data_IF_438622597665
#
_entry.id   IF_438622597665
#
_cell.length_a   1.000
_cell.length_b   1.000
_cell.length_c   1.000
_cell.angle_alpha   90.00
_cell.angle_beta   90.00
_cell.angle_gamma   90.00
#
_symmetry.space_group_name_H-M   'P 1'
#
loop_
_entity.id
_entity.type
_entity.pdbx_description
1 polymer ?
#
# COMPACT_ATOMS: atom_id res chain seq x y z
N UNK A 1 -20.37 23.63 -17.27
CA UNK A 1 -21.34 23.45 -18.35
C UNK A 1 -20.76 21.84 -17.94
N UNK A 2 -21.46 20.82 -18.11
CA UNK A 2 -21.31 19.68 -18.53
C UNK A 2 -20.52 19.29 -19.92
N UNK A 3 -18.86 19.31 -19.52
CA UNK A 3 -18.53 18.81 -21.20
C UNK A 3 -18.73 17.29 -21.21
N UNK A 4 -18.78 17.48 -22.56
CA UNK A 4 -19.44 15.90 -23.04
C UNK A 4 -17.70 15.69 -23.78
N UNK A 5 -17.31 14.07 -23.88
CA UNK A 5 -16.06 13.55 -24.04
C UNK A 5 -16.18 12.15 -25.13
N UNK A 6 -15.47 11.97 -25.83
CA UNK A 6 -15.83 11.05 -26.78
C UNK A 6 -14.44 10.11 -26.90
N UNK A 7 -14.38 8.52 -26.52
CA UNK A 7 -13.55 8.11 -26.81
C UNK A 7 -13.74 6.44 -27.20
N UNK A 8 -12.46 5.76 -27.82
CA UNK A 8 -12.28 4.72 -27.89
C UNK A 8 -12.23 3.28 -26.70
N UNK A 9 -11.41 3.60 -25.54
CA UNK A 9 -11.04 3.33 -24.51
C UNK A 9 -11.22 4.39 -23.47
N UNK A 10 -12.19 4.05 -22.77
CA UNK A 10 -12.09 3.95 -21.49
C UNK A 10 -11.96 3.25 -19.97
N UNK A 11 -10.66 3.60 -19.40
CA UNK A 11 -10.22 3.30 -18.22
C UNK A 11 -10.58 4.09 -16.73
N UNK A 12 -11.28 3.17 -15.54
CA UNK A 12 -11.56 3.76 -14.81
C UNK A 12 -10.67 2.96 -13.69
N UNK A 13 -10.03 3.93 -12.78
CA UNK A 13 -8.98 3.37 -12.00
C UNK A 13 -7.58 3.43 -12.39
N UNK A 14 -6.57 4.49 -12.05
CA UNK A 14 -5.14 4.36 -12.54
C UNK A 14 -4.42 3.90 -11.55
N UNK A 15 -5.03 2.82 -11.17
CA UNK A 15 -3.64 1.63 -10.44
C UNK A 15 -3.25 0.79 -11.21
N UNK A 16 -1.89 0.04 -10.96
CA UNK A 16 -1.24 -1.07 -11.83
C UNK A 16 -1.92 -1.64 -13.33
N UNK A 17 -3.41 -1.93 -12.90
CA UNK A 17 -3.74 -2.47 -13.67
C UNK A 17 -4.58 -1.25 -15.02
N UNK A 18 -4.81 -0.59 -14.49
CA UNK A 18 -5.69 0.88 -15.10
C UNK A 18 -4.57 1.39 -15.82
N UNK A 19 -3.27 1.85 -15.15
CA UNK A 19 -2.47 2.55 -16.18
C UNK A 19 -2.19 1.86 -16.94
N UNK A 20 -1.42 0.75 -16.74
CA UNK A 20 -0.92 0.15 -18.05
C UNK A 20 -1.60 -0.35 -19.04
N UNK A 21 -2.45 -0.46 -18.72
CA UNK A 21 -3.79 -1.06 -19.86
C UNK A 21 -4.25 0.46 -20.37
N UNK A 22 -4.23 1.78 -20.08
CA UNK A 22 -4.56 3.08 -20.47
C UNK A 22 -3.19 2.90 -21.69
N UNK A 23 -1.86 3.36 -20.95
CA UNK A 23 -0.55 3.62 -21.87
C UNK A 23 -0.98 2.94 -22.87
N UNK A 24 -1.25 1.33 -22.83
CA UNK A 24 -0.69 0.60 -23.98
C UNK A 24 -2.19 0.69 -24.91
N UNK A 25 -2.99 0.84 -24.64
CA UNK A 25 -4.74 1.38 -24.88
C UNK A 25 -3.92 2.44 -26.37
N UNK A 26 -3.01 3.76 -25.71
CA UNK A 26 -2.82 4.65 -26.52
C UNK A 26 -1.89 4.77 -27.40
N UNK A 27 -0.91 3.32 -27.08
CA UNK A 27 0.33 3.46 -28.03
C UNK A 27 -0.23 2.75 -29.39
N UNK A 28 -1.60 1.49 -28.86
CA UNK A 28 -1.89 1.25 -30.33
C UNK A 28 -3.01 1.98 -30.53
N UNK A 29 -2.93 3.46 -30.76
CA UNK A 29 -3.52 4.72 -31.53
C UNK A 29 -4.47 4.74 -31.37
N UNK A 30 -5.09 3.95 -30.06
CA UNK A 30 -6.29 4.08 -29.54
C UNK A 30 -6.38 5.23 -28.96
N UNK A 31 -7.85 6.53 -29.09
CA UNK A 31 -8.20 7.51 -28.36
C UNK A 31 -8.94 6.89 -27.14
N UNK A 32 -7.84 7.49 -25.99
CA UNK A 32 -7.74 6.54 -24.62
C UNK A 32 -8.19 7.97 -23.58
N UNK A 33 -8.97 7.61 -22.81
CA UNK A 33 -9.57 8.36 -21.30
C UNK A 33 -9.25 7.34 -20.36
N UNK A 34 -8.23 7.99 -19.25
CA UNK A 34 -8.22 7.62 -18.04
C UNK A 34 -8.53 8.15 -17.13
N UNK A 35 -10.10 7.67 -15.66
CA UNK A 35 -10.09 8.47 -14.89
C UNK A 35 -9.74 7.95 -13.18
N UNK A 36 -9.08 9.02 -12.42
CA UNK A 36 -8.73 8.24 -11.54
C UNK A 36 -9.42 9.53 -10.16
N UNK A 37 -9.99 8.99 -9.45
CA UNK A 37 -10.75 9.77 -8.27
C UNK A 37 -9.54 9.97 -7.17
N UNK A 38 -8.28 9.51 -7.42
CA UNK A 38 -7.18 10.10 -6.39
C UNK A 38 -5.78 10.16 -6.86
N UNK A 39 -5.04 9.68 -6.34
CA UNK A 39 -3.31 9.13 -7.23
C UNK A 39 -3.21 8.48 -7.89
N UNK A 40 -2.46 8.63 -9.04
CA UNK A 40 -2.03 7.78 -10.42
C UNK A 40 -1.39 7.00 -9.12
N UNK A 41 -1.22 5.62 -10.02
CA UNK A 41 0.01 4.52 -9.14
C UNK A 41 -1.14 3.61 -8.67
N UNK A 42 -2.32 3.92 -7.95
CA UNK A 42 -3.81 3.43 -7.23
C UNK A 42 -2.99 2.77 -5.93
N UNK A 43 -3.35 1.61 -5.33
CA UNK A 43 -3.06 1.07 -3.80
C UNK A 43 -1.28 0.83 -3.91
N UNK A 44 -0.99 0.13 -4.86
CA UNK A 44 0.54 -0.51 -5.04
C UNK A 44 1.44 0.36 -4.70
N UNK A 45 1.09 1.30 -5.65
CA UNK A 45 2.36 2.34 -5.78
C UNK A 45 1.95 3.93 -4.82
N UNK A 46 1.21 4.03 -3.96
CA UNK A 46 0.69 5.19 -3.13
C UNK A 46 0.72 4.79 -1.96
N UNK A 47 -0.17 3.40 -1.38
CA UNK A 47 -0.24 3.25 -0.40
C UNK A 47 -0.05 1.61 0.47
N UNK A 48 0.65 0.86 -0.49
CA UNK A 48 0.52 -0.39 -0.73
C UNK A 48 2.29 -1.17 -0.60
N UNK A 49 2.62 -1.81 -2.38
CA UNK A 49 3.48 -2.35 -2.09
C UNK A 49 4.98 -1.25 -2.42
N UNK A 50 5.12 0.09 -2.54
CA UNK A 50 5.97 0.82 -3.00
C UNK A 50 6.49 1.00 -1.12
N UNK A 51 5.47 2.21 -0.63
CA UNK A 51 5.94 2.44 0.08
C UNK A 51 5.81 1.38 1.96
N UNK A 52 5.59 0.40 1.59
CA UNK A 52 5.78 -0.97 2.23
C UNK A 52 7.33 -1.58 2.00
N UNK A 53 7.68 -1.61 1.27
CA UNK A 53 8.79 -2.06 0.72
C UNK A 53 10.05 -0.98 1.45
N UNK A 54 9.78 0.27 0.96
CA UNK A 54 10.42 1.33 1.46
C UNK A 54 10.81 1.38 3.33
N UNK A 55 9.71 1.52 3.88
CA UNK A 55 9.79 0.70 5.32
C UNK A 55 10.31 -0.43 5.91
N UNK A 56 10.13 -1.70 4.96
CA UNK A 56 11.21 -2.80 4.89
C UNK A 56 12.48 -2.32 4.92
N UNK A 57 12.40 -1.87 3.53
CA UNK A 57 14.13 -1.66 3.45
C UNK A 57 14.75 -0.83 4.39
N UNK A 58 13.95 0.49 4.75
CA UNK A 58 14.72 0.73 6.00
C UNK A 58 14.95 0.55 7.96
N UNK A 59 14.03 -0.11 7.78
CA UNK A 59 13.70 -1.55 8.59
C UNK A 59 15.01 -2.40 9.12
N UNK A 60 15.29 -2.97 7.67
CA UNK A 60 16.34 -3.64 7.49
C UNK A 60 18.15 -3.10 7.83
N UNK A 61 18.02 -1.93 7.08
CA UNK A 61 18.90 -1.22 7.62
C UNK A 61 19.42 -0.63 8.78
N UNK A 62 18.26 -0.52 9.83
CA UNK A 62 18.14 -0.48 11.32
C UNK A 62 18.61 -1.60 12.13
N UNK A 63 18.01 -2.62 11.86
CA UNK A 63 18.54 -3.23 12.39
C UNK A 63 19.79 -4.65 11.96
N UNK A 64 19.95 -3.91 10.86
CA UNK A 64 21.79 -4.43 10.65
C UNK A 64 22.78 -3.33 11.19
N UNK A 65 22.21 -1.98 11.15
CA UNK A 65 23.24 -1.13 12.39
C UNK A 65 23.41 -1.66 13.74
N UNK A 66 22.32 -1.89 14.16
CA UNK A 66 21.95 -2.76 15.64
C UNK A 66 22.83 -3.81 16.02
N UNK A 67 22.80 -4.84 14.71
CA UNK A 67 23.95 -6.07 15.13
C UNK A 67 25.43 -5.74 14.70
N UNK A 68 25.58 -4.81 14.12
CA UNK A 68 27.11 -4.20 14.39
C UNK A 68 27.28 -3.11 15.45
N UNK A 69 26.48 -2.55 16.06
CA UNK A 69 26.53 -2.05 17.24
C UNK A 69 26.83 -3.02 19.02
N UNK A 70 26.72 -4.13 18.97
CA UNK A 70 26.69 -5.09 19.63
C UNK A 70 28.19 -5.04 20.19
N UNK A 71 28.78 -5.06 21.52
CA UNK A 71 29.82 -5.50 21.75
C UNK A 71 30.86 -5.99 21.00
N UNK A 72 30.28 -7.42 20.67
CA UNK A 72 31.17 -8.20 19.62
C UNK A 72 31.24 -7.83 18.06
N UNK A 73 30.31 -7.04 17.91
CA UNK A 73 30.42 -6.46 16.57
C UNK A 73 29.40 -7.66 15.66
N UNK A 74 29.74 -7.76 14.05
CA UNK A 74 28.95 -8.74 13.29
C UNK A 74 30.07 -8.47 12.55
N UNK A 75 30.65 -10.36 11.90
CA UNK A 75 31.47 -10.05 10.35
C UNK A 75 32.70 -9.68 10.73
N UNK A 76 33.46 -8.76 11.41
CA UNK A 76 34.41 -7.95 11.66
C UNK A 76 34.54 -6.58 12.06
N UNK A 77 32.80 -6.18 11.60
CA UNK A 77 32.36 -4.90 11.49
C UNK A 77 31.82 -4.43 12.97
N UNK A 78 32.23 -3.46 13.32
CA UNK A 78 31.58 -2.77 14.49
C UNK A 78 31.25 -1.34 14.45
N UNK A 79 30.24 -0.96 15.52
CA UNK A 79 29.84 0.71 14.90
C UNK A 79 30.30 1.12 16.50
N UNK A 80 30.77 2.08 16.29
CA UNK A 80 30.78 3.09 17.79
C UNK A 80 29.43 4.22 18.16
N UNK A 81 29.33 4.10 19.51
CA UNK A 81 27.92 5.00 19.48
C UNK A 81 26.55 4.23 19.43
N UNK A 82 25.79 5.36 19.48
CA UNK A 82 24.29 4.89 19.58
C UNK A 82 23.35 5.17 18.24
N UNK A 83 22.51 4.03 18.33
CA UNK A 83 22.16 3.71 16.80
C UNK A 83 20.41 4.33 17.20
N UNK A 84 20.15 5.74 16.27
CA UNK A 84 18.47 6.13 16.33
C UNK A 84 17.95 5.68 15.16
N UNK A 85 16.63 5.91 15.33
CA UNK A 85 15.44 6.29 14.47
C UNK A 85 14.97 7.19 14.14
N UNK A 86 14.37 7.99 13.50
CA UNK A 86 13.58 9.22 13.25
C UNK A 86 12.46 8.02 12.24
N UNK A 87 10.90 8.18 12.63
CA UNK A 87 9.92 7.84 12.37
C UNK A 87 9.49 8.73 11.16
N UNK A 88 9.36 10.12 11.64
CA UNK A 88 9.01 11.06 10.54
C UNK A 88 9.87 11.26 9.55
N UNK A 89 11.06 11.03 9.23
CA UNK A 89 12.79 11.20 8.52
C UNK A 89 12.20 9.81 7.74
N UNK A 90 11.72 8.47 8.30
CA UNK A 90 11.56 7.68 7.27
C UNK A 90 10.25 7.70 6.44
N UNK A 91 9.03 8.31 6.90
CA UNK A 91 7.89 8.96 5.84
C UNK A 91 8.36 9.59 5.41
N UNK A 92 8.79 10.94 5.78
CA UNK A 92 9.09 11.89 4.69
C UNK A 92 10.27 10.89 3.40
N UNK A 93 11.02 10.27 3.64
CA UNK A 93 11.31 9.82 2.63
C UNK A 93 10.45 8.31 1.82
N UNK A 94 10.26 7.97 2.15
CA UNK A 94 8.86 6.82 1.69
C UNK A 94 7.81 7.66 1.14
N UNK A 95 7.73 8.72 1.03
CA UNK A 95 7.06 9.75 0.45
C UNK A 95 7.35 10.36 -0.86
N UNK A 96 9.08 10.96 -0.51
CA UNK A 96 9.59 11.42 -1.75
C UNK A 96 9.80 9.92 -3.04
N UNK A 97 9.50 8.89 -2.53
CA UNK A 97 9.73 7.56 -3.77
C UNK A 97 8.54 7.46 -4.35
N UNK A 98 7.20 7.82 -3.32
CA UNK A 98 6.08 7.55 -4.15
C UNK A 98 5.72 8.34 -4.59
N UNK A 99 6.28 9.74 -4.51
CA UNK A 99 5.50 11.12 -4.94
C UNK A 99 6.52 11.09 -6.46
N UNK A 100 7.30 10.98 -6.17
CA UNK A 100 8.16 10.59 -7.77
C UNK A 100 8.01 9.74 -8.72
N UNK A 101 7.33 8.66 -8.09
CA UNK A 101 7.23 7.32 -8.78
C UNK A 101 5.94 7.72 -9.78
N UNK A 102 4.78 8.44 -8.84
CA UNK A 102 3.29 8.79 -9.16
C UNK A 102 3.73 10.13 -10.10
N UNK A 103 4.11 10.87 -10.29
CA UNK A 103 4.54 11.90 -11.32
C UNK A 103 5.10 11.16 -12.40
N UNK A 104 5.44 9.80 -12.05
CA UNK A 104 6.31 9.32 -13.11
C UNK A 104 5.41 8.43 -14.20
N UNK A 105 4.19 7.96 -13.24
CA UNK A 105 3.03 7.55 -14.27
C UNK A 105 2.50 8.47 -15.14
N UNK A 106 2.24 9.91 -14.02
CA UNK A 106 1.71 10.87 -15.31
C UNK A 106 2.27 11.40 -16.36
N UNK A 107 3.37 11.28 -15.86
CA UNK A 107 4.56 11.23 -17.32
C UNK A 107 4.11 10.48 -18.39
N UNK A 108 3.99 9.25 -18.37
CA UNK A 108 3.76 7.95 -19.12
C UNK A 108 2.62 8.07 -19.57
N UNK A 109 1.35 8.14 -18.91
CA UNK A 109 0.52 8.78 -19.47
C UNK A 109 0.16 9.49 -20.39
N UNK A 110 0.77 10.77 -20.03
CA UNK A 110 1.01 12.01 -21.38
C UNK A 110 1.74 11.24 -22.52
N UNK A 111 2.62 10.67 -22.22
CA UNK A 111 3.75 10.57 -23.41
C UNK A 111 3.26 9.55 -24.54
N UNK A 112 2.07 8.68 -23.86
CA UNK A 112 1.33 7.67 -24.37
C UNK A 112 0.56 8.47 -25.19
N UNK A 113 0.52 9.42 -25.16
CA UNK A 113 -1.05 10.28 -25.60
C UNK A 113 -2.58 9.80 -25.07
N UNK A 114 -2.72 9.51 -23.62
CA UNK A 114 -3.62 8.68 -22.92
C UNK A 114 -4.17 10.69 -22.24
N UNK A 115 -5.46 10.36 -22.17
CA UNK A 115 -5.81 11.35 -21.53
C UNK A 115 -6.29 11.14 -19.94
N UNK A 116 -5.95 11.92 -18.93
CA UNK A 116 -6.05 11.39 -18.08
C UNK A 116 -7.20 12.49 -17.20
N UNK A 117 -8.12 12.19 -16.39
CA UNK A 117 -9.01 12.63 -15.94
C UNK A 117 -9.28 13.04 -14.32
N UNK A 118 -8.76 13.68 -13.96
CA UNK A 118 -9.07 13.78 -12.29
C UNK A 118 -10.56 13.85 -11.45
N UNK A 119 -11.28 13.15 -10.43
CA UNK A 119 -12.84 13.06 -10.71
C UNK A 119 -13.32 11.14 -10.40
N UNK A 120 -14.30 11.28 -9.55
CA UNK A 120 -15.05 10.02 -9.43
C UNK A 120 -16.00 9.44 -10.54
N UNK A 121 -15.83 8.62 -11.23
CA UNK A 121 -16.57 8.23 -12.17
C UNK A 121 -18.00 6.63 -11.71
N UNK A 122 -18.90 7.39 -12.32
CA UNK A 122 -20.46 6.73 -12.42
C UNK A 122 -20.53 6.55 -13.37
N UNK A 123 -21.02 4.54 -13.75
CA UNK A 123 -21.91 4.64 -14.69
C UNK A 123 -22.75 4.85 -15.10
N UNK A 124 -23.56 5.06 -16.22
CA UNK A 124 -24.78 5.27 -16.42
C UNK A 124 -25.79 4.53 -17.39
N UNK A 125 -24.51 4.18 -18.41
CA UNK A 125 -24.99 2.89 -18.85
C UNK A 125 -23.62 1.80 -19.38
N UNK A 126 -23.47 0.82 -20.24
CA UNK A 126 -22.36 -0.21 -20.68
C UNK A 126 -21.18 0.52 -21.56
N UNK A 127 -22.10 2.03 -22.06
CA UNK A 127 -20.93 2.42 -23.05
C UNK A 127 -20.75 4.05 -22.38
N UNK A 128 -21.13 4.61 -20.71
CA UNK A 128 -21.36 5.83 -20.69
C UNK A 128 -21.34 6.13 -19.38
N UNK A 129 -20.04 6.95 -19.25
CA UNK A 129 -20.16 7.13 -17.88
C UNK A 129 -19.53 8.78 -17.41
N UNK A 130 -20.28 9.22 -15.90
CA UNK A 130 -20.36 10.23 -15.63
C UNK A 130 -19.35 11.01 -14.69
N UNK A 131 -18.28 11.56 -14.69
CA UNK A 131 -16.88 11.86 -14.35
C UNK A 131 -17.30 12.91 -12.94
N UNK A 132 -17.57 13.18 -11.85
CA UNK A 132 -17.62 14.40 -10.92
C UNK A 132 -15.85 14.83 -10.74
N UNK A 133 -16.17 15.75 -11.29
CA UNK A 133 -14.68 16.44 -11.20
C UNK A 133 -14.60 17.92 -10.27
N UNK A 134 -13.36 18.46 -10.00
CA UNK A 134 -13.35 19.88 -8.96
C UNK A 134 -14.07 21.09 -9.95
N UNK A 135 -14.12 21.25 -11.16
CA UNK A 135 -14.48 22.13 -12.43
C UNK A 135 -15.36 21.73 -13.10
N UNK A 136 -16.21 20.66 -12.01
CA UNK A 136 -17.71 20.14 -12.72
C UNK A 136 -18.06 18.81 -13.23
N UNK A 137 -18.93 18.55 -13.67
CA UNK A 137 -19.12 16.97 -14.11
C UNK A 137 -18.84 17.04 -15.85
N UNK A 138 -18.21 16.07 -16.21
CA UNK A 138 -17.77 15.57 -17.60
C UNK A 138 -18.24 14.00 -17.47
N UNK A 139 -19.34 14.14 -18.95
CA UNK A 139 -19.59 12.98 -19.45
C UNK A 139 -19.12 12.67 -20.81
N UNK A 140 -18.55 11.22 -20.21
CA UNK A 140 -17.79 10.56 -21.70
C UNK A 140 -18.51 9.80 -21.99
N UNK A 141 -18.57 9.35 -23.19
CA UNK A 141 -18.92 8.50 -23.89
C UNK A 141 -17.79 6.89 -24.55
N UNK A 142 -17.59 6.08 -24.18
CA UNK A 142 -16.73 5.27 -24.40
C UNK A 142 -17.26 3.98 -25.60
N UNK A 143 -16.63 3.35 -27.00
CA UNK A 143 -16.91 2.28 -27.39
C UNK A 143 -16.54 1.18 -26.84
N UNK A 144 -15.44 1.25 -25.07
CA UNK A 144 -14.79 0.31 -24.59
C UNK A 144 -14.47 0.67 -23.01
N UNK A 145 -14.74 -0.02 -22.50
CA UNK A 145 -14.83 0.22 -20.89
C UNK A 145 -13.70 -0.39 -20.11
N UNK A 146 -12.75 -0.06 -19.64
CA UNK A 146 -11.93 -1.42 -18.55
C UNK A 146 -11.99 -0.90 -17.19
N UNK A 147 -12.81 -2.24 -16.15
CA UNK A 147 -12.88 -1.31 -14.68
C UNK A 147 -11.88 -1.97 -14.22
N UNK A 148 -10.55 -1.00 -13.84
CA UNK A 148 -9.51 -1.18 -12.78
C UNK A 148 -9.73 0.05 -11.72
N UNK A 149 -10.94 -0.15 -11.07
CA UNK A 149 -11.26 0.56 -9.71
C UNK A 149 -10.33 -0.18 -8.18
N UNK A 150 -9.65 -1.09 -8.30
CA UNK A 150 -8.90 -1.78 -7.15
C UNK A 150 -9.88 -2.49 -6.58
N UNK A 151 -8.96 -2.00 -4.68
CA UNK A 151 -9.92 -2.38 -3.58
C UNK A 151 -9.64 -1.52 -2.13
N UNK A 152 -10.42 -1.40 -1.57
CA UNK A 152 -10.17 -0.97 -0.41
C UNK A 152 -10.12 -1.78 1.19
N UNK A 153 -9.37 -1.58 1.74
CA UNK A 153 -9.17 -2.02 3.54
C UNK A 153 -10.78 -2.69 3.72
N UNK A 154 -11.07 -3.85 4.52
CA UNK A 154 -11.93 -4.21 5.09
C UNK A 154 -12.55 -3.54 6.42
N UNK A 155 -12.84 -2.40 7.08
CA UNK A 155 -13.11 -2.09 7.96
C UNK A 155 -14.41 -3.17 8.68
N UNK A 156 -13.65 -3.74 10.55
CA UNK A 156 -14.66 -4.66 11.15
C UNK A 156 -15.76 -3.75 11.68
N UNK A 157 -16.79 -4.20 11.17
CA UNK A 157 -17.86 -2.51 12.17
C UNK A 157 -17.85 -3.06 13.69
N UNK A 158 -17.14 -4.08 13.83
CA UNK A 158 -17.32 -4.29 15.55
C UNK A 158 -15.67 -3.13 16.04
N UNK A 159 -14.55 -2.73 15.34
CA UNK A 159 -13.56 -2.18 15.30
C UNK A 159 -13.36 -0.94 14.25
N UNK A 160 -13.88 -0.32 13.74
CA UNK A 160 -13.51 -0.07 13.10
C UNK A 160 -12.63 0.98 12.70
N UNK A 161 -11.12 1.57 11.88
CA UNK A 161 -10.22 2.33 11.65
C UNK A 161 -10.33 3.68 12.44
N UNK A 162 -9.85 4.00 13.38
CA UNK A 162 -10.17 5.92 13.66
C UNK A 162 -8.65 6.28 13.19
N UNK A 163 -7.81 5.81 12.68
CA UNK A 163 -6.32 6.21 12.28
C UNK A 163 -5.44 6.91 13.18
N UNK A 164 -5.60 6.73 14.14
CA UNK A 164 -4.69 7.23 15.91
C UNK A 164 -4.75 5.95 16.63
N UNK A 165 -5.40 4.77 16.90
CA UNK A 165 -5.30 3.93 18.03
C UNK A 165 -5.42 2.36 16.59
N UNK A 166 -6.51 2.27 16.31
CA UNK A 166 -6.72 1.30 15.17
C UNK A 166 -6.77 1.91 13.71
N UNK A 167 -5.55 1.34 13.28
CA UNK A 167 -4.94 2.13 11.93
C UNK A 167 -5.16 0.84 10.93
N UNK A 168 -4.91 1.75 9.71
CA UNK A 168 -5.36 0.57 8.40
C UNK A 168 -4.09 0.58 8.08
N UNK A 169 -3.77 -0.79 7.50
CA UNK A 169 -2.28 -0.60 6.30
C UNK A 169 -2.28 0.55 6.00
N UNK A 170 -2.78 1.67 5.58
CA UNK A 170 -2.45 2.76 5.34
C UNK A 170 -1.98 3.62 6.55
N UNK A 171 -3.10 4.03 7.13
CA UNK A 171 -2.09 4.53 8.56
C UNK A 171 -0.61 3.72 9.29
N UNK A 172 -0.79 2.66 9.34
CA UNK A 172 0.45 1.93 9.58
C UNK A 172 1.53 2.34 8.77
N UNK A 173 1.69 3.11 7.46
CA UNK A 173 2.48 3.25 6.47
C UNK A 173 2.75 5.16 6.40
N UNK A 174 2.16 5.72 7.75
CA UNK A 174 2.40 7.22 7.85
C UNK A 174 2.47 7.10 9.45
N UNK A 175 3.16 6.30 10.62
CA UNK A 175 3.14 6.77 11.31
C UNK A 175 4.42 7.54 11.84
N UNK A 176 4.36 8.64 12.34
CA UNK A 176 5.04 9.57 12.83
C UNK A 176 6.25 9.24 13.78
N UNK A 177 5.83 8.27 14.75
CA UNK A 177 6.49 7.55 16.13
C UNK A 177 6.33 6.27 15.79
N UNK A 178 7.29 5.61 16.36
CA UNK A 178 7.38 4.16 16.67
C UNK A 178 6.75 3.95 17.89
N UNK A 179 5.17 3.24 17.82
CA UNK A 179 4.77 2.85 19.16
C UNK A 179 5.58 1.51 19.07
N UNK A 180 5.39 1.31 21.07
CA UNK A 180 6.30 0.61 22.01
C UNK A 180 5.38 -0.81 21.65
N UNK A 181 4.43 -1.13 21.55
CA UNK A 181 3.25 -2.14 21.18
C UNK A 181 2.58 -2.19 20.32
N UNK A 182 2.42 -3.20 19.29
CA UNK A 182 1.58 -3.50 18.32
C UNK A 182 0.97 -4.14 18.23
N UNK A 183 -0.58 -4.64 18.18
CA UNK A 183 -1.46 -5.44 17.75
C UNK A 183 -1.72 -5.47 16.28
N UNK A 184 -0.79 -6.96 15.53
CA UNK A 184 -1.58 -6.79 14.02
C UNK A 184 -3.33 -8.04 14.04
N UNK A 185 -3.79 -7.40 13.66
CA UNK A 185 -5.08 -8.45 13.37
C UNK A 185 -5.13 -9.02 11.88
N UNK A 186 -4.66 -10.10 11.81
CA UNK A 186 -4.82 -10.92 10.34
C UNK A 186 -3.44 -11.15 10.26
N UNK A 187 -2.97 -12.49 10.26
CA UNK A 187 -1.23 -12.81 9.84
C UNK A 187 -1.37 -13.16 7.97
N UNK A 188 -1.79 -12.60 7.22
CA UNK A 188 -1.53 -12.02 5.71
C UNK A 188 -0.70 -11.75 5.77
N UNK A 189 -0.39 -11.49 4.27
CA UNK A 189 1.01 -11.24 3.50
C UNK A 189 1.21 -9.48 3.99
N UNK A 190 -0.37 -8.56 4.10
CA UNK A 190 0.43 -6.91 4.43
C UNK A 190 0.72 -7.01 6.05
N UNK A 191 -0.18 -7.51 7.05
CA UNK A 191 0.37 -7.79 8.72
C UNK A 191 1.49 -8.45 8.81
N UNK A 192 1.86 -9.28 8.23
CA UNK A 192 3.36 -9.85 8.40
C UNK A 192 4.23 -8.70 7.80
N UNK A 193 4.26 -8.13 6.78
CA UNK A 193 5.31 -6.89 6.07
C UNK A 193 5.30 -5.78 6.96
N UNK A 194 4.31 -5.24 7.36
CA UNK A 194 4.37 -4.08 8.20
C UNK A 194 4.65 -4.40 9.49
N UNK A 195 4.14 -5.38 10.19
CA UNK A 195 4.20 -6.20 11.12
C UNK A 195 6.03 -6.09 11.68
N UNK A 196 6.68 -7.44 10.73
CA UNK A 196 7.61 -7.41 10.69
C UNK A 196 9.13 -6.19 10.27
N UNK A 197 8.10 -5.39 9.58
CA UNK A 197 8.66 -3.63 9.47
C UNK A 197 8.79 -3.55 10.84
N UNK A 198 7.83 -3.32 11.81
CA UNK A 198 7.84 -2.44 12.96
C UNK A 198 8.90 -3.67 13.90
N UNK A 199 8.59 -4.72 14.10
CA UNK A 199 9.47 -5.27 15.23
C UNK A 199 10.90 -5.02 14.59
N UNK A 200 11.27 -5.27 13.85
CA UNK A 200 13.06 -4.79 13.21
C UNK A 200 13.23 -3.80 13.84
N UNK A 201 12.31 -2.28 13.71
CA UNK A 201 12.29 -0.61 14.60
C UNK A 201 12.37 -1.46 15.69
N UNK A 202 12.01 -1.89 16.64
CA UNK A 202 11.92 -1.96 17.76
C UNK A 202 10.91 -2.17 18.34
N UNK A 203 9.56 -1.91 17.91
CA UNK A 203 8.04 -2.50 18.44
C UNK A 203 8.12 -4.06 18.77
N UNK A 204 7.36 -3.95 19.95
CA UNK A 204 6.77 -5.32 20.63
C UNK A 204 5.42 -5.68 19.96
N UNK A 205 5.69 -6.80 18.98
CA UNK A 205 4.98 -6.97 18.41
C UNK A 205 3.68 -8.11 17.87
N UNK A 206 2.69 -8.02 18.51
CA UNK A 206 1.70 -9.53 18.45
C UNK A 206 1.26 -9.70 17.43
N UNK A 207 1.06 -11.19 16.91
CA UNK A 207 -0.25 -10.85 15.57
C UNK A 207 -1.28 -12.18 15.89
N UNK A 208 -2.37 -11.63 15.76
CA UNK A 208 -3.62 -12.03 15.64
C UNK A 208 -4.59 -12.90 14.57
N UNK A 209 -4.46 -14.21 14.17
CA UNK A 209 -4.93 -14.61 12.90
C UNK A 209 -6.12 -15.59 13.72
N UNK A 210 -7.13 -15.54 13.07
CA UNK A 210 -8.32 -16.35 13.11
C UNK A 210 -8.04 -17.91 12.57
N UNK A 211 -7.31 -17.73 11.48
CA UNK A 211 -6.96 -19.19 10.97
C UNK A 211 -5.88 -20.11 11.60
N UNK A 212 -5.39 -20.97 11.14
CA UNK A 212 -4.68 -22.53 11.94
C UNK A 212 -3.03 -22.10 11.60
N UNK A 213 -3.06 -20.73 10.89
CA UNK A 213 -1.80 -20.54 10.99
C UNK A 213 -1.29 -19.12 10.08
N UNK A 214 -0.52 -18.76 10.37
CA UNK A 214 0.21 -17.14 9.35
C UNK A 214 -0.01 -17.39 7.83
N UNK A 215 -0.85 -16.53 6.91
CA UNK A 215 -0.60 -17.16 5.57
C UNK A 215 -1.10 -18.30 5.32
N UNK A 216 -2.03 -18.65 6.14
CA UNK A 216 -2.93 -20.04 5.85
C UNK A 216 -3.58 -20.12 4.38
N UNK A 217 -3.51 -19.44 3.04
CA UNK A 217 -3.38 -19.51 1.84
C UNK A 217 -2.46 -20.30 1.22
N UNK A 218 -1.15 -20.10 1.91
CA UNK A 218 -0.20 -20.55 1.21
C UNK A 218 0.44 -22.08 1.90
N UNK A 219 1.02 -22.77 0.60
CA UNK A 219 1.89 -23.95 1.38
C UNK A 219 2.59 -24.19 2.76
N UNK A 220 2.37 -25.08 3.36
CA UNK A 220 3.28 -25.02 4.58
C UNK A 220 4.49 -25.51 4.32
N UNK A 221 5.54 -25.58 3.39
CA UNK A 221 6.69 -25.32 2.90
C UNK A 221 6.91 -23.86 2.38
N UNK A 222 6.31 -23.22 1.78
CA UNK A 222 6.42 -21.69 1.64
C UNK A 222 6.60 -20.56 2.94
N UNK A 223 5.49 -20.76 4.02
CA UNK A 223 4.97 -20.04 4.98
C UNK A 223 5.93 -20.68 6.13
N UNK A 224 6.56 -21.99 6.12
CA UNK A 224 7.66 -22.21 7.05
C UNK A 224 8.48 -21.29 6.89
N UNK A 225 9.81 -20.76 6.43
CA UNK A 225 10.67 -20.27 7.24
C UNK A 225 10.12 -18.57 7.76
N UNK A 226 8.88 -17.58 7.21
CA UNK A 226 7.75 -16.78 8.23
C UNK A 226 7.82 -17.23 9.45
N UNK A 227 7.52 -18.47 9.64
CA UNK A 227 7.06 -18.68 11.20
C UNK A 227 8.42 -18.95 12.11
N UNK A 228 9.46 -19.20 11.29
CA UNK A 228 10.93 -19.84 11.86
C UNK A 228 11.37 -17.97 12.28
N UNK A 229 11.47 -17.53 11.15
CA UNK A 229 11.48 -15.85 11.54
C UNK A 229 10.74 -15.13 12.44
N UNK A 230 9.31 -15.64 12.15
CA UNK A 230 8.88 -14.35 13.58
C UNK A 230 8.97 -15.39 14.96
N UNK A 231 9.28 -16.46 15.02
CA UNK A 231 9.85 -16.61 16.10
C UNK A 231 11.13 -16.52 16.74
N UNK A 232 12.16 -16.10 15.60
CA UNK A 232 13.36 -15.63 15.77
C UNK A 232 13.30 -13.87 16.38
N UNK A 233 12.60 -13.59 15.89
CA UNK A 233 12.53 -11.58 16.59
C UNK A 233 11.67 -11.89 17.23
N UNK A 234 11.12 -12.73 18.30
CA UNK A 234 10.08 -12.77 19.49
C UNK A 234 8.85 -12.08 18.86
N UNK A 235 8.78 -12.10 17.93
CA UNK A 235 7.15 -11.94 17.44
C UNK A 235 5.97 -13.15 17.86
N UNK A 236 5.18 -12.97 19.35
CA UNK A 236 4.22 -12.93 19.36
C UNK A 236 2.54 -13.56 18.05
N UNK A 237 2.70 -14.62 18.12
CA UNK A 237 1.35 -15.30 17.31
C UNK A 237 0.68 -15.94 18.25
N UNK A 238 -0.94 -15.29 17.68
CA UNK A 238 -1.81 -16.36 18.22
C UNK A 238 -2.52 -16.61 17.02
N UNK A 239 -2.88 -17.91 16.68
CA UNK A 239 -3.80 -18.39 15.65
C UNK A 239 -4.88 -18.96 15.97
N UNK A 240 -6.15 -19.29 15.61
CA UNK A 240 -7.29 -19.48 15.90
C UNK A 240 -7.76 -18.97 16.78
N UNK A 241 -7.80 -17.30 16.82
CA UNK A 241 -7.96 -16.23 17.72
C UNK A 241 -8.37 -15.31 17.20
N UNK A 242 -9.99 -15.25 17.05
CA UNK A 242 -10.50 -14.18 16.89
C UNK A 242 -10.77 -12.79 17.60
N UNK A 243 -10.17 -11.69 17.01
CA UNK A 243 -10.73 -10.62 17.46
C UNK A 243 -12.30 -9.82 17.79
N UNK A 244 -12.47 -9.59 18.79
CA UNK A 244 -14.31 -9.39 19.16
C UNK A 244 -14.28 -7.57 19.36
N UNK A 245 -12.94 -7.10 19.39
CA UNK A 245 -13.21 -5.61 19.72
C UNK A 245 -12.31 -5.07 20.26
N UNK A 246 -11.70 -3.40 20.22
CA UNK A 246 -10.75 -2.97 21.10
C UNK A 246 -11.07 -2.13 21.85
N UNK A 247 -10.30 -1.89 22.93
CA UNK A 247 -10.94 -0.68 23.82
C UNK A 247 -9.46 -0.15 23.68
N UNK A 248 -9.35 1.21 23.59
CA UNK A 248 -8.26 2.41 23.81
C UNK A 248 -8.57 2.90 25.17
#
# INVERSE_FOLDING_TARGET
>A
MSANKKCRVLVVGAGPGGYVAAIRAAQLGMDTIIVEADKTGGTCLIRGCIPSKAIIHAAERFENLRKHSAEDGHMGISITGDTNIDMAAIVDWKDSIVNRLNKGVESLLKAAGAELIKGWATFTSSKQCIVETEEGSVTIDADNIIIATGSSHIDLPFMPCDEEFIISSTGALDLQKLPKKVAVIGGGYIGLELGCALSRLGAEVTIIEGMDSVLAIMDKEIRRPVEIWLKKHKVVVHTQAMAKGAVV
#
